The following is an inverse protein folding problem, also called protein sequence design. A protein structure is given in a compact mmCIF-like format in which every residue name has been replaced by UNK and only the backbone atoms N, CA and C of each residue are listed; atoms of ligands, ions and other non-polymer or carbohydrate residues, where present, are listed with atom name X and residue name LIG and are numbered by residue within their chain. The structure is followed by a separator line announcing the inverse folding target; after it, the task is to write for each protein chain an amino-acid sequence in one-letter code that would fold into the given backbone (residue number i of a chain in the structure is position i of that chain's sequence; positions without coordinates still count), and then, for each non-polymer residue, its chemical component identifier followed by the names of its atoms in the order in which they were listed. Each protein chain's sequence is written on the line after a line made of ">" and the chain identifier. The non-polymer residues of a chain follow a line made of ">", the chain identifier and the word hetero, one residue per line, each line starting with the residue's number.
data_IF_367822645717
#
_entry.id   IF_367822645717
#
_cell.length_a   1.000
_cell.length_b   1.000
_cell.length_c   1.000
_cell.angle_alpha   90.00
_cell.angle_beta   90.00
_cell.angle_gamma   90.00
#
_symmetry.space_group_name_H-M   'P 1'
#
loop_
_entity.id
_entity.type
_entity.pdbx_description
1 polymer ?
#
# COMPACT_ATOMS: atom_id res chain seq x y z
N UNK A 1 -23.76 9.55 24.62
CA UNK A 1 -22.98 10.28 24.13
C UNK A 1 -21.83 9.78 23.74
N UNK A 2 -21.54 9.61 22.52
CA UNK A 2 -20.30 9.38 21.97
C UNK A 2 -19.13 10.32 22.46
N UNK A 3 -17.82 9.50 22.99
CA UNK A 3 -16.88 10.30 23.47
C UNK A 3 -16.47 11.03 22.13
N UNK A 4 -16.04 12.29 22.82
CA UNK A 4 -15.84 13.40 21.95
C UNK A 4 -14.25 13.72 21.54
N UNK A 5 -13.57 13.05 22.40
CA UNK A 5 -11.81 12.90 22.49
C UNK A 5 -11.60 11.78 21.25
N UNK A 6 -12.62 10.64 21.75
CA UNK A 6 -12.32 9.39 20.67
C UNK A 6 -12.34 9.65 19.03
N UNK A 7 -13.32 10.37 19.13
CA UNK A 7 -14.17 10.43 17.50
C UNK A 7 -12.90 11.52 17.02
N UNK A 8 -12.34 12.86 18.13
CA UNK A 8 -10.79 13.33 17.55
C UNK A 8 -9.87 12.82 17.01
N UNK A 9 -9.79 11.78 17.58
CA UNK A 9 -8.42 10.76 17.85
C UNK A 9 -8.43 10.34 16.41
N UNK A 10 -10.16 9.11 16.19
CA UNK A 10 -10.31 8.83 14.98
C UNK A 10 -10.04 9.26 13.56
N UNK A 11 -10.11 10.72 13.75
CA UNK A 11 -10.95 11.59 12.51
C UNK A 11 -9.01 11.97 12.37
N UNK A 12 -7.76 12.31 13.61
CA UNK A 12 -6.55 12.55 13.30
C UNK A 12 -5.90 11.74 12.88
N UNK A 13 -6.17 10.28 13.19
CA UNK A 13 -5.51 8.97 12.70
C UNK A 13 -5.78 8.61 11.02
N UNK A 14 -7.34 8.77 11.15
CA UNK A 14 -7.07 8.41 9.47
C UNK A 14 -6.75 9.12 8.80
N UNK A 15 -7.15 10.66 9.27
CA UNK A 15 -6.04 11.55 8.23
C UNK A 15 -4.95 11.49 7.74
N UNK A 16 -3.51 10.71 8.70
CA UNK A 16 -2.47 10.34 9.09
C UNK A 16 -2.52 9.90 7.97
N UNK A 17 -3.12 8.53 8.18
CA UNK A 17 -3.31 6.78 7.28
C UNK A 17 -3.27 7.30 5.61
N UNK A 18 -4.32 8.36 5.42
CA UNK A 18 -4.88 8.62 4.27
C UNK A 18 -3.45 9.12 3.87
N UNK A 19 -3.15 10.20 4.23
CA UNK A 19 -1.67 10.45 3.49
C UNK A 19 -0.68 9.89 3.28
N UNK A 20 -0.89 8.22 4.45
CA UNK A 20 0.28 7.95 4.43
C UNK A 20 0.45 6.69 2.82
N UNK A 21 -1.29 6.79 2.64
CA UNK A 21 -1.67 5.62 1.82
C UNK A 21 -1.83 6.51 0.27
N UNK A 22 -1.48 8.05 0.23
CA UNK A 22 -1.51 8.27 -0.84
C UNK A 22 0.17 8.97 -1.44
N UNK A 23 0.69 9.13 -0.47
CA UNK A 23 1.91 8.91 -0.32
C UNK A 23 2.75 7.55 -1.27
N UNK A 24 2.15 6.67 -0.38
CA UNK A 24 2.24 5.09 -0.99
C UNK A 24 2.16 5.02 -2.39
N UNK A 25 0.96 5.34 -2.69
CA UNK A 25 0.57 5.38 -4.47
C UNK A 25 1.30 6.09 -5.31
N UNK A 26 1.68 7.21 -4.42
CA UNK A 26 2.43 8.50 -5.76
C UNK A 26 3.80 7.14 -5.65
N UNK A 27 4.78 6.88 -4.53
CA UNK A 27 5.34 6.14 -5.02
C UNK A 27 5.53 5.48 -6.03
N UNK A 28 4.41 4.09 -5.92
CA UNK A 28 4.06 2.87 -6.68
C UNK A 28 3.95 3.66 -8.10
N UNK A 29 2.76 4.26 -8.17
CA UNK A 29 3.43 5.06 -9.64
C UNK A 29 4.72 5.71 -10.33
N UNK A 30 5.40 5.84 -9.45
CA UNK A 30 6.79 6.58 -9.68
C UNK A 30 7.47 5.45 -10.22
N UNK A 31 7.55 4.62 -9.37
CA UNK A 31 8.73 3.24 -9.48
C UNK A 31 8.03 2.53 -10.67
N UNK A 32 7.04 2.09 -11.12
CA UNK A 32 6.10 1.92 -12.16
C UNK A 32 6.63 2.59 -13.62
N UNK A 33 6.86 3.24 -13.60
CA UNK A 33 7.47 4.94 -14.92
C UNK A 33 8.69 4.22 -14.65
N UNK A 34 9.49 4.24 -13.69
CA UNK A 34 11.05 3.80 -13.58
C UNK A 34 11.21 2.24 -14.19
N UNK A 35 10.69 1.85 -13.86
CA UNK A 35 10.84 0.15 -14.27
C UNK A 35 10.30 -0.22 -15.93
N UNK A 36 9.21 0.38 -16.20
CA UNK A 36 8.85 0.46 -17.61
C UNK A 36 9.99 1.32 -18.88
N UNK A 37 10.64 2.44 -18.24
CA UNK A 37 11.55 3.47 -18.66
C UNK A 37 13.04 3.08 -19.33
N UNK A 38 13.21 1.75 -18.21
CA UNK A 38 14.24 0.65 -18.00
C UNK A 38 15.64 1.36 -18.46
N UNK A 39 16.09 1.61 -17.28
CA UNK A 39 17.66 1.68 -17.44
C UNK A 39 18.13 0.41 -16.56
N UNK A 40 19.28 -0.45 -16.79
CA UNK A 40 19.41 -1.57 -16.39
C UNK A 40 20.16 -1.10 -15.01
N UNK A 41 20.49 -0.01 -14.79
CA UNK A 41 21.63 0.51 -13.12
C UNK A 41 20.72 0.34 -12.66
N UNK A 42 19.11 1.03 -12.55
CA UNK A 42 18.33 0.78 -11.34
C UNK A 42 17.12 -0.32 -11.41
N UNK A 43 17.16 -0.99 -11.96
CA UNK A 43 16.04 -1.64 -12.34
C UNK A 43 15.66 -2.91 -10.74
N UNK A 44 16.51 -2.98 -10.50
CA UNK A 44 16.60 -4.06 -9.10
C UNK A 44 15.77 -3.31 -8.14
N UNK A 45 16.23 -1.83 -7.38
CA UNK A 45 16.15 -0.95 -6.84
C UNK A 45 14.50 -0.35 -6.97
N UNK A 46 14.41 -0.52 -8.27
CA UNK A 46 13.21 0.19 -8.17
C UNK A 46 12.21 -0.29 -8.23
N UNK A 47 12.26 -2.04 -8.70
CA UNK A 47 11.16 -2.83 -8.45
C UNK A 47 11.32 -3.57 -6.81
N UNK A 48 12.48 -3.51 -5.73
CA UNK A 48 12.19 -3.35 -4.92
C UNK A 48 10.98 -2.49 -4.20
N UNK A 49 11.49 -0.79 -4.47
CA UNK A 49 10.82 -0.19 -4.04
C UNK A 49 9.25 0.06 -4.47
N UNK A 50 9.11 -0.90 -5.88
CA UNK A 50 7.86 -0.69 -6.43
C UNK A 50 7.02 -2.19 -4.85
N UNK A 51 7.54 -2.99 -4.54
CA UNK A 51 7.08 -3.81 -3.75
C UNK A 51 6.64 -3.15 -2.10
N UNK A 52 7.78 -2.40 -1.70
CA UNK A 52 7.49 -1.95 -0.45
C UNK A 52 6.51 -0.62 -0.58
N UNK A 53 6.30 0.09 -1.42
CA UNK A 53 4.85 0.83 -1.73
C UNK A 53 3.93 0.03 -2.11
N UNK A 54 3.65 -1.15 -2.60
CA UNK A 54 2.38 -2.00 -2.76
C UNK A 54 2.00 -2.26 -1.36
N UNK A 55 3.29 -3.16 -0.84
CA UNK A 55 2.82 -3.60 0.63
C UNK A 55 2.51 -2.60 1.73
N UNK A 56 3.41 -1.65 1.55
CA UNK A 56 2.61 -0.40 2.48
C UNK A 56 1.35 0.16 2.15
N UNK A 57 0.61 -0.10 1.64
CA UNK A 57 -0.78 0.82 0.64
C UNK A 57 -2.00 -0.17 1.16
N UNK A 58 -1.52 -1.55 1.10
CA UNK A 58 -2.45 -2.51 2.02
C UNK A 58 -1.86 -2.76 3.29
N UNK A 59 -0.98 -2.40 4.18
CA UNK A 59 -0.82 -2.65 5.78
C UNK A 59 -1.56 -0.93 6.05
N UNK A 60 -1.48 0.07 5.08
CA UNK A 60 -2.37 1.02 5.59
C UNK A 60 -3.82 1.00 5.30
N UNK A 61 -4.13 -0.06 4.63
CA UNK A 61 -5.68 -0.25 4.14
C UNK A 61 -6.31 -1.26 5.52
N UNK A 62 -5.52 -1.99 5.58
CA UNK A 62 -5.90 -3.23 6.91
C UNK A 62 -5.84 -1.84 8.36
N UNK A 63 -5.54 -0.62 8.41
CA UNK A 63 -5.60 -0.34 9.82
C UNK A 63 -6.96 1.17 9.71
N UNK A 64 -6.72 1.47 7.96
CA UNK A 64 -8.22 1.96 7.90
C UNK A 64 -9.95 1.21 8.36
N UNK A 65 -9.48 -0.06 7.51
CA UNK A 65 -10.71 -0.98 7.62
C UNK A 65 -10.79 -1.44 9.43
N UNK A 66 -9.57 -0.95 9.83
CA UNK A 66 -10.00 -1.28 11.21
C UNK A 66 -11.22 -0.35 11.87
N UNK A 67 -10.71 0.96 11.11
CA UNK A 67 -11.54 2.87 12.08
C UNK A 67 -12.90 2.44 10.95
N UNK A 68 -13.21 1.97 10.00
CA UNK A 68 -14.65 2.26 9.53
C UNK A 68 -15.15 1.10 9.24
N UNK A 69 -15.26 0.44 10.29
CA UNK A 69 -16.03 -1.01 10.31
C UNK A 69 -15.95 -2.17 9.25
N UNK A 70 -15.31 -2.43 8.85
CA UNK A 70 -14.66 -3.00 8.03
C UNK A 70 -14.79 -2.51 6.07
N UNK A 71 -15.47 -1.60 5.72
CA UNK A 71 -15.63 -0.82 4.42
C UNK A 71 -14.76 -1.27 3.54
N UNK A 72 -13.43 -1.45 3.71
CA UNK A 72 -12.36 -2.19 2.92
C UNK A 72 -12.26 -3.22 2.51
N UNK A 73 -13.16 -4.24 3.44
CA UNK A 73 -12.53 -5.76 3.84
C UNK A 73 -12.30 -6.57 2.24
N UNK A 74 -13.22 -6.35 1.24
CA UNK A 74 -13.80 -6.76 0.03
C UNK A 74 -12.19 -6.43 -1.19
N UNK A 75 -12.00 -4.73 -1.02
CA UNK A 75 -10.42 -4.72 -2.05
C UNK A 75 -9.18 -5.18 -1.56
N UNK A 76 -9.06 -5.11 -0.13
CA UNK A 76 -8.12 -6.15 0.94
C UNK A 76 -8.05 -7.43 0.58
N UNK A 77 -9.11 -8.56 0.80
CA UNK A 77 -9.47 -9.85 -0.02
C UNK A 77 -8.59 -10.01 -1.43
N UNK A 78 -9.24 -9.13 -1.93
CA UNK A 78 -9.30 -9.10 -3.95
C UNK A 78 -7.44 -8.68 -3.97
N UNK A 79 -7.20 -7.99 -3.12
CA UNK A 79 -5.97 -7.23 -3.33
C UNK A 79 -4.91 -8.56 -2.97
N UNK A 80 -5.17 -9.31 -2.04
CA UNK A 80 -4.38 -10.57 -1.09
C UNK A 80 -4.14 -11.72 -2.34
N UNK A 81 -5.39 -11.55 -3.03
CA UNK A 81 -5.71 -12.73 -3.83
C UNK A 81 -4.85 -12.70 -5.00
N UNK A 82 -4.85 -11.53 -5.24
CA UNK A 82 -4.03 -11.45 -6.58
C UNK A 82 -2.64 -11.41 -6.39
N UNK A 83 -2.29 -10.98 -4.81
CA UNK A 83 -0.56 -10.52 -5.03
C UNK A 83 -0.49 -11.23 -3.66
N UNK A 84 -0.10 -12.59 -4.53
CA UNK A 84 -0.13 -13.70 -2.76
C UNK A 84 1.59 -13.65 -2.00
N UNK A 85 1.80 -13.34 -3.19
CA UNK A 85 3.53 -13.49 -2.83
C UNK A 85 4.14 -12.12 -2.37
N UNK A 86 3.22 -11.01 -2.41
CA UNK A 86 3.69 -9.89 -1.97
C UNK A 86 4.50 -9.62 -0.53
N UNK A 87 3.60 -10.70 0.29
CA UNK A 87 4.65 -10.48 1.70
C UNK A 87 5.96 -10.94 1.99
N UNK A 88 6.21 -12.26 0.85
CA UNK A 88 6.94 -13.28 1.00
C UNK A 88 7.96 -12.09 0.04
N UNK A 89 8.15 -11.47 -1.01
CA UNK A 89 9.12 -10.52 -1.69
C UNK A 89 9.30 -9.76 -0.89
N UNK A 90 8.35 -8.78 -0.30
CA UNK A 90 8.62 -7.88 0.80
C UNK A 90 9.72 -8.34 2.04
N UNK A 91 9.37 -9.61 2.67
CA UNK A 91 10.19 -9.89 3.34
C UNK A 91 11.33 -10.27 3.04
N UNK A 92 12.09 -10.99 2.07
CA UNK A 92 12.83 -11.36 1.17
C UNK A 92 13.74 -9.59 1.57
N UNK A 93 13.00 -8.85 1.05
CA UNK A 93 13.56 -7.23 0.56
C UNK A 93 14.29 -6.70 2.23
N UNK A 94 13.71 -6.93 3.17
CA UNK A 94 13.55 -6.37 4.70
C UNK A 94 14.68 -7.09 5.33
N UNK A 95 14.92 -8.77 4.76
CA UNK A 95 15.81 -9.50 5.45
C UNK A 95 16.64 -9.98 4.34
N UNK A 96 17.32 -8.86 3.60
CA UNK A 96 18.07 -9.58 2.49
C UNK A 96 19.51 -10.21 3.35
N UNK A 97 20.23 -9.56 4.22
CA UNK A 97 21.55 -9.62 4.79
C UNK A 97 21.30 -11.22 5.25
N UNK A 98 20.11 -11.40 5.74
CA UNK A 98 19.91 -12.82 6.65
C UNK A 98 19.76 -13.95 5.31
N UNK A 99 18.93 -13.42 4.31
CA UNK A 99 19.33 -14.70 3.37
C UNK A 99 20.63 -14.68 2.90
N UNK A 100 21.33 -13.58 2.72
CA UNK A 100 22.96 -13.47 2.30
C UNK A 100 23.85 -14.78 2.67
N UNK A 101 23.31 -15.00 4.39
CA UNK A 101 24.29 -16.15 4.87
C UNK A 101 23.13 -17.30 5.14
N UNK A 102 22.39 -17.34 4.60
CA UNK A 102 21.36 -19.14 4.54
C UNK A 102 20.82 -18.69 6.09
N UNK A 103 20.43 -17.79 6.30
CA UNK A 103 19.47 -17.94 7.77
C UNK A 103 18.43 -16.92 7.59
N UNK A 104 17.75 -17.34 6.12
CA UNK A 104 16.72 -16.62 6.44
C UNK A 104 15.27 -17.25 6.57
N UNK A 105 14.28 -16.79 7.49
CA UNK A 105 12.82 -17.82 7.34
C UNK A 105 11.87 -18.52 6.83
N UNK A 106 12.39 -18.03 5.23
CA UNK A 106 11.60 -18.94 3.68
C UNK A 106 12.84 -19.60 3.32
N UNK A 107 13.06 -20.74 3.29
CA UNK A 107 13.70 -22.28 2.59
C UNK A 107 13.87 -22.31 1.84
N UNK A 108 13.03 -21.74 1.07
CA UNK A 108 12.54 -22.15 -0.31
C UNK A 108 13.47 -20.34 -1.12
N UNK A 109 13.89 -19.82 -0.51
CA UNK A 109 14.63 -19.00 -0.97
C UNK A 109 16.13 -19.01 -1.18
N UNK A 110 17.10 -19.19 -2.33
CA UNK A 110 18.17 -19.31 -2.68
C UNK A 110 18.91 -18.41 -2.49
N UNK A 111 20.13 -17.77 -2.19
CA UNK A 111 20.99 -16.95 -2.26
C UNK A 111 21.45 -16.62 -3.95
N UNK A 112 21.31 -17.37 -4.53
CA UNK A 112 21.66 -17.36 -6.02
C UNK A 112 20.75 -16.68 -7.07
N UNK A 113 19.47 -16.34 -6.08
CA UNK A 113 18.31 -15.48 -7.02
C UNK A 113 17.43 -14.70 -6.42
N UNK A 114 18.77 -13.79 -5.28
CA UNK A 114 18.33 -12.83 -4.98
C UNK A 114 18.54 -11.83 -5.56
N UNK A 115 18.27 -11.04 -6.74
CA UNK A 115 18.30 -10.52 -8.17
C UNK A 115 17.02 -10.46 -8.73
N UNK A 116 16.51 -9.14 -8.78
CA UNK A 116 15.12 -8.94 -9.71
C UNK A 116 16.17 -8.98 -10.73
N UNK A 117 14.55 -9.82 -11.42
CA UNK A 117 14.60 -10.09 -13.17
C UNK A 117 13.17 -9.56 -14.12
N UNK A 118 13.69 -8.85 -15.23
CA UNK A 118 12.32 -8.45 -15.97
C UNK A 118 12.28 -9.91 -16.78
N UNK A 119 11.05 -10.80 -16.27
CA UNK A 119 10.51 -11.71 -17.21
C UNK A 119 9.54 -11.44 -18.68
N UNK A 120 8.75 -12.20 -19.26
CA UNK A 120 8.18 -11.85 -20.19
C UNK A 120 6.46 -10.93 -19.63
N UNK A 121 6.25 -10.04 -20.69
CA UNK A 121 5.21 -9.07 -20.03
C UNK A 121 5.39 -8.35 -19.12
N UNK A 122 6.77 -7.84 -18.85
CA UNK A 122 7.04 -6.63 -17.88
C UNK A 122 7.04 -7.19 -16.14
N UNK A 123 6.76 -8.76 -16.36
CA UNK A 123 6.66 -9.38 -14.63
C UNK A 123 7.98 -9.47 -14.12
N UNK A 124 8.03 -8.91 -12.85
CA UNK A 124 8.86 -8.65 -11.98
C UNK A 124 9.14 -10.17 -11.73
N UNK A 125 10.63 -11.24 -11.25
CA UNK A 125 10.77 -12.07 -10.40
C UNK A 125 12.07 -11.93 -9.76
N UNK A 126 11.47 -12.44 -8.51
CA UNK A 126 12.41 -12.45 -7.27
C UNK A 126 12.68 -14.10 -6.55
N UNK A 127 13.53 -14.79 -6.72
CA UNK A 127 13.68 -15.43 -5.72
C UNK A 127 12.54 -16.73 -5.49
N UNK A 128 12.22 -16.76 -7.24
CA UNK A 128 10.76 -18.40 -7.73
C UNK A 128 9.46 -17.50 -7.20
N UNK A 129 9.27 -15.66 -6.69
CA UNK A 129 8.53 -15.35 -6.39
C UNK A 129 7.89 -14.28 -8.09
N UNK A 130 6.37 -14.00 -8.31
CA UNK A 130 6.53 -13.38 -9.40
C UNK A 130 5.64 -12.59 -8.94
N UNK A 131 5.76 -11.19 -9.56
CA UNK A 131 4.74 -10.08 -9.44
C UNK A 131 4.49 -9.35 -11.04
N UNK A 132 3.48 -9.31 -11.60
CA UNK A 132 3.01 -8.51 -12.42
C UNK A 132 2.93 -7.44 -12.05
N UNK A 133 3.36 -6.23 -12.52
CA UNK A 133 3.53 -4.90 -12.03
C UNK A 133 2.31 -4.09 -12.56
N UNK A 134 1.16 -4.79 -13.50
CA UNK A 134 0.42 -3.85 -14.14
C UNK A 134 -0.98 -4.50 -13.05
N UNK A 135 -1.17 -5.44 -12.60
CA UNK A 135 -2.10 -6.25 -11.83
C UNK A 135 -1.95 -5.37 -10.10
N UNK A 136 -0.44 -5.40 -10.10
CA UNK A 136 -0.18 -4.67 -8.35
C UNK A 136 -0.70 -3.14 -9.10
N UNK A 137 -0.53 -2.56 -10.02
CA UNK A 137 -0.98 -0.99 -10.12
C UNK A 137 -2.68 -0.84 -10.34
N UNK A 138 -3.35 -1.97 -10.62
CA UNK A 138 -4.49 -2.00 -10.59
C UNK A 138 -5.29 -2.58 -9.29
N UNK A 139 -4.70 -3.27 -9.01
CA UNK A 139 -5.52 -3.65 -6.91
C UNK A 139 -5.37 -2.89 -6.04
N UNK A 140 -4.26 -2.05 -6.33
CA UNK A 140 -3.24 -0.89 -5.40
C UNK A 140 -4.18 0.33 -5.65
N UNK A 141 -4.93 0.58 -6.90
CA UNK A 141 -5.58 1.62 -7.26
C UNK A 141 -7.26 1.47 -6.76
N UNK A 142 -7.47 0.32 -6.89
CA UNK A 142 -9.20 0.17 -6.47
C UNK A 142 -8.93 0.23 -5.05
N UNK A 143 -7.90 -0.35 -4.22
CA UNK A 143 -7.59 -0.12 -3.34
C UNK A 143 -7.92 1.24 -2.19
N UNK A 144 -6.74 1.61 -3.27
CA UNK A 144 -6.67 3.54 -2.83
C UNK A 144 -7.38 4.17 -3.12
N UNK A 145 -8.69 3.69 -3.82
CA UNK A 145 -9.85 4.62 -3.74
C UNK A 145 -10.70 3.81 -2.88
N UNK A 146 -11.14 3.02 -2.75
CA UNK A 146 -11.59 2.74 -1.43
C UNK A 146 -11.45 3.31 0.08
N UNK A 147 -10.68 3.32 0.47
CA UNK A 147 -9.45 4.15 1.32
C UNK A 147 -10.32 5.62 1.24
N UNK A 148 -10.44 6.33 0.06
CA UNK A 148 -10.78 7.58 0.07
C UNK A 148 -11.95 7.64 0.22
N UNK A 149 -13.27 6.66 -0.66
CA UNK A 149 -14.86 6.62 -0.89
C UNK A 149 -15.35 6.22 0.51
N UNK A 150 -14.87 5.29 1.60
CA UNK A 150 -15.13 4.68 3.11
C UNK A 150 -14.15 5.30 3.96
N UNK A 151 -14.61 6.49 4.27
CA UNK A 151 -14.17 7.09 5.34
C UNK A 151 -14.97 6.82 6.65
N UNK A 152 -14.33 6.48 8.24
CA UNK A 152 -14.93 6.64 9.69
C UNK A 152 -16.20 7.56 9.47
N UNK A 153 -16.93 7.26 10.34
CA UNK A 153 -18.16 7.87 10.42
C UNK A 153 -17.73 9.00 11.49
N UNK A 154 -16.69 9.32 11.97
CA UNK A 154 -16.67 10.23 12.97
C UNK A 154 -15.69 11.33 11.97
N UNK A 155 -15.03 11.10 10.67
CA UNK A 155 -14.61 11.98 10.00
C UNK A 155 -15.71 12.47 9.07
N UNK A 156 -16.81 11.47 8.78
CA UNK A 156 -17.75 12.39 7.62
C UNK A 156 -18.49 13.53 8.74
N UNK A 157 -18.67 12.67 9.86
CA UNK A 157 -19.47 14.11 10.91
C UNK A 157 -18.35 15.23 11.09
N UNK A 158 -17.07 15.37 11.25
CA UNK A 158 -16.48 16.30 11.51
C UNK A 158 -16.20 17.10 10.19
N UNK A 159 -16.61 16.99 8.93
CA UNK A 159 -16.38 17.04 7.94
C UNK A 159 -18.02 17.71 7.78
N UNK A 160 -18.80 17.30 7.74
CA UNK A 160 -20.24 18.15 7.78
C UNK A 160 -20.11 19.61 9.08
N UNK A 161 -19.67 18.49 9.97
CA UNK A 161 -19.72 20.28 11.19
C UNK A 161 -18.63 21.43 10.99
N UNK A 162 -17.46 20.95 9.88
CA UNK A 162 -16.41 22.44 9.36
C UNK A 162 -17.76 23.03 8.32
N UNK A 163 -18.11 22.31 7.77
CA UNK A 163 -18.78 23.10 6.71
C UNK A 163 -20.11 23.99 6.78
N UNK A 164 -20.69 22.97 8.22
CA UNK A 164 -21.87 24.54 8.72
C UNK A 164 -21.19 25.47 9.21
N UNK A 165 -20.22 25.48 9.95
CA UNK A 165 -19.63 26.40 10.54
C UNK A 165 -19.08 27.24 9.60
N UNK A 166 -18.23 27.17 7.78
CA UNK A 166 -17.71 27.82 7.19
C UNK A 166 -19.25 28.54 6.23
N UNK A 167 -20.50 28.18 6.32
CA UNK A 167 -21.60 28.36 5.79
C UNK A 167 -22.21 30.39 6.70
N UNK A 168 -22.00 29.69 7.63
CA UNK A 168 -22.38 30.75 8.72
C UNK A 168 -21.71 32.03 8.63
N UNK A 169 -19.91 32.18 8.43
CA UNK A 169 -18.93 32.93 8.27
C UNK A 169 -19.34 33.86 6.66
N UNK A 170 -20.38 33.69 5.88
CA UNK A 170 -20.31 34.11 4.55
C UNK A 170 -21.56 35.37 4.68
N UNK A 171 -22.67 35.33 5.78
CA UNK A 171 -23.48 35.90 6.15
C UNK A 171 -23.46 37.13 6.82
N UNK A 172 -22.26 38.06 6.78
CA UNK A 172 -21.57 39.52 7.87
C UNK A 172 -20.97 39.86 6.53
#
# INVERSE_FOLDING_TARGET
>A
MPDRDADEVTVARYEDLRLQANRSAMAMNHQLKRIRAHTEENFQSDAEFLVLAVHRLVSIAKRINQLNDGQCEKEISDFETNLPHLQSFRNVIAHFDEYLVNSGRDNSVCVGSLSVSAGDNDNLYFSGFQLDPLKAKAVSSSLYFSINDHPPEAHKEAVKRHKADCSTCNDH
#
